data_IF_332786260176
#
_entry.id   IF_332786260176
#
_cell.length_a   1.000
_cell.length_b   1.000
_cell.length_c   1.000
_cell.angle_alpha   90.00
_cell.angle_beta   90.00
_cell.angle_gamma   90.00
#
_symmetry.space_group_name_H-M   'P 1'
#
loop_
_entity.id
_entity.type
_entity.pdbx_description
1 polymer ?
#
# COMPACT_ATOMS: atom_id res chain seq x y z
N UNK A 1 2.24 -10.14 -0.81
CA UNK A 1 1.58 -9.04 -1.80
C UNK A 1 0.31 -9.32 -2.23
N UNK A 2 -0.39 -10.32 -2.69
CA UNK A 2 -1.58 -10.76 -2.94
C UNK A 2 -2.52 -10.58 -1.46
N UNK A 3 -2.32 -10.46 -0.46
CA UNK A 3 -3.16 -9.70 0.66
C UNK A 3 -3.36 -8.70 0.93
N UNK A 4 -2.49 -7.91 0.71
CA UNK A 4 -2.20 -6.38 1.16
C UNK A 4 -3.00 -5.82 0.54
N UNK A 5 -2.96 -6.37 -0.98
CA UNK A 5 -3.55 -6.04 -2.17
C UNK A 5 -5.10 -5.82 -2.29
N UNK A 6 -5.78 -7.23 -1.75
CA UNK A 6 -7.03 -7.62 -1.50
C UNK A 6 -7.50 -6.55 -0.34
N UNK A 7 -7.05 -6.77 0.60
CA UNK A 7 -7.30 -5.65 1.64
C UNK A 7 -7.55 -4.18 1.47
N UNK A 8 -6.47 -3.68 0.27
CA UNK A 8 -6.52 -2.21 0.22
C UNK A 8 -7.47 -2.06 -0.63
N UNK A 9 -7.60 -2.74 -1.62
CA UNK A 9 -8.94 -2.59 -2.73
C UNK A 9 -10.38 -2.86 -2.13
N UNK A 10 -10.41 -3.54 -1.00
CA UNK A 10 -11.62 -3.87 -0.66
C UNK A 10 -12.36 -2.81 0.32
N UNK A 11 -10.87 -2.32 1.23
CA UNK A 11 -11.12 -0.72 1.79
C UNK A 11 -11.33 0.22 1.15
N UNK A 12 -10.53 0.54 0.01
CA UNK A 12 -10.89 1.55 -1.03
C UNK A 12 -12.18 1.64 -1.46
N UNK A 13 -12.78 0.21 -2.13
CA UNK A 13 -14.11 -0.21 -3.02
C UNK A 13 -15.05 0.36 -1.92
N UNK A 14 -14.83 0.12 -0.38
CA UNK A 14 -16.15 -0.18 0.64
C UNK A 14 -16.30 1.47 0.42
N UNK A 15 -15.12 2.14 1.01
CA UNK A 15 -15.14 3.82 1.10
C UNK A 15 -15.80 4.37 -0.47
N UNK A 16 -16.47 3.38 -1.69
CA UNK A 16 -16.26 3.65 -3.05
C UNK A 16 -15.82 4.95 -3.97
N UNK A 17 -14.28 4.84 -3.54
CA UNK A 17 -13.14 5.00 -4.39
C UNK A 17 -12.76 3.70 -5.69
N UNK A 18 -12.76 4.17 -6.44
CA UNK A 18 -11.70 3.27 -8.05
C UNK A 18 -10.28 3.39 -7.08
N UNK A 19 -9.44 2.13 -7.02
CA UNK A 19 -8.04 1.94 -7.43
C UNK A 19 -7.35 1.56 -8.38
N UNK A 20 -6.56 2.84 -9.14
CA UNK A 20 -5.63 2.35 -9.53
C UNK A 20 -4.21 2.07 -8.99
N UNK A 21 -3.52 1.03 -9.46
CA UNK A 21 -1.82 0.56 -9.16
C UNK A 21 -0.73 1.16 -10.29
N UNK A 22 0.14 1.57 -9.70
CA UNK A 22 1.22 1.40 -10.63
C UNK A 22 2.47 0.77 -9.56
N UNK A 23 3.38 0.12 -10.75
CA UNK A 23 5.03 0.41 -9.58
C UNK A 23 5.05 1.29 -9.12
N UNK A 24 5.72 0.95 -7.71
CA UNK A 24 6.58 2.24 -6.89
C UNK A 24 7.90 1.53 -6.91
N UNK A 25 8.95 3.24 -6.47
CA UNK A 25 10.06 3.15 -5.95
C UNK A 25 10.27 3.29 -4.95
N UNK A 26 9.40 3.07 -3.74
CA UNK A 26 9.70 2.73 -2.29
C UNK A 26 10.36 2.39 -1.53
N UNK A 27 11.71 2.19 -1.45
CA UNK A 27 13.04 1.50 -0.85
C UNK A 27 13.01 1.12 0.79
N UNK A 28 11.63 1.40 1.49
CA UNK A 28 11.24 1.09 2.67
C UNK A 28 10.34 -0.36 2.49
N UNK A 29 10.06 -0.46 1.10
CA UNK A 29 9.22 -2.32 0.65
C UNK A 29 10.49 -2.74 -0.31
N UNK A 30 10.07 -4.05 0.11
CA UNK A 30 10.39 -5.22 -1.21
C UNK A 30 10.41 -4.68 -2.72
N UNK A 31 11.37 -4.37 -3.34
CA UNK A 31 10.97 -4.23 -4.94
C UNK A 31 10.25 -5.45 -5.75
N UNK A 32 9.82 -4.79 -6.56
CA UNK A 32 8.52 -5.56 -6.89
C UNK A 32 7.26 -6.13 -6.08
N UNK A 33 7.46 -5.83 -4.83
CA UNK A 33 6.06 -6.25 -3.97
C UNK A 33 6.27 -5.11 -3.08
N UNK A 34 5.84 -3.96 -3.75
CA UNK A 34 5.04 -2.61 -3.45
C UNK A 34 4.45 -1.75 -4.34
N UNK A 35 3.31 -1.37 -4.52
CA UNK A 35 2.67 -0.68 -5.63
C UNK A 35 2.27 0.58 -4.97
N UNK A 36 2.30 1.81 -5.94
CA UNK A 36 1.63 3.42 -5.59
C UNK A 36 0.42 3.05 -5.82
N UNK A 37 -0.80 3.97 -4.90
CA UNK A 37 -1.84 3.58 -5.31
C UNK A 37 -2.90 5.10 -5.48
N UNK A 38 -3.84 5.39 -6.33
CA UNK A 38 -4.18 6.13 -6.95
C UNK A 38 -5.73 6.06 -6.65
N UNK A 39 -7.04 7.05 -6.40
CA UNK A 39 -7.90 6.86 -6.51
C UNK A 39 -9.40 7.92 -6.47
N UNK A 40 -10.20 7.71 -7.17
CA UNK A 40 -11.19 8.73 -6.99
C UNK A 40 -12.68 8.51 -6.31
N UNK A 41 -13.45 9.33 -6.24
CA UNK A 41 -14.70 9.26 -5.73
C UNK A 41 -15.82 10.39 -5.87
N UNK A 42 -16.85 10.46 -5.77
CA UNK A 42 -17.63 11.63 -5.58
C UNK A 42 -16.87 12.46 -4.69
N UNK A 43 -16.26 11.79 -3.71
CA UNK A 43 -16.19 12.62 -2.14
C UNK A 43 -14.65 13.25 -2.15
N UNK A 44 -14.03 12.83 -3.55
CA UNK A 44 -12.53 13.66 -3.64
C UNK A 44 -11.16 12.29 -4.26
N UNK A 45 -10.35 12.61 -4.15
CA UNK A 45 -9.27 11.82 -4.34
C UNK A 45 -8.84 11.18 -3.31
N UNK A 46 -8.02 10.08 -3.45
CA UNK A 46 -6.70 9.59 -2.23
C UNK A 46 -5.55 9.01 -3.59
N UNK A 47 -4.70 9.25 -2.10
CA UNK A 47 -3.13 8.72 -3.17
C UNK A 47 -2.99 8.21 -1.53
N UNK A 48 -1.41 7.47 -2.03
CA UNK A 48 -1.01 6.18 -1.23
C UNK A 48 -0.09 5.45 -2.03
N UNK A 49 0.17 4.31 -0.85
CA UNK A 49 1.13 2.96 -1.49
C UNK A 49 1.12 1.96 -0.47
N UNK A 50 1.11 0.70 -0.83
CA UNK A 50 0.88 -0.61 0.32
C UNK A 50 2.31 -1.75 -0.86
N UNK A 51 2.62 -2.46 0.21
CA UNK A 51 3.46 -3.22 -0.06
C UNK A 51 3.91 -4.89 1.23
N UNK A 52 4.67 -5.21 0.97
CA UNK A 52 6.02 -5.89 2.04
C UNK A 52 7.30 -5.37 2.23
N UNK A 53 6.96 -4.96 3.90
CA UNK A 53 8.31 -4.38 3.91
C UNK A 53 9.44 -4.75 3.88
N UNK A 54 10.97 -4.16 3.36
CA UNK A 54 11.67 -4.53 2.95
C UNK A 54 12.61 -5.27 4.32
N UNK A 55 13.06 -6.53 4.33
CA UNK A 55 14.25 -7.32 5.54
C UNK A 55 14.63 -6.13 6.16
N UNK A 56 15.53 -5.76 5.59
CA UNK A 56 16.60 -4.49 6.50
C UNK A 56 15.73 -3.25 7.32
N UNK A 57 14.95 -3.06 6.93
CA UNK A 57 13.61 -2.52 7.72
C UNK A 57 13.25 -2.79 8.49
N UNK A 58 12.63 -4.21 8.76
CA UNK A 58 11.83 -5.05 9.52
C UNK A 58 13.05 -5.27 10.70
N UNK A 59 14.72 -5.33 10.54
CA UNK A 59 15.63 -5.76 10.73
C UNK A 59 15.68 -4.05 11.75
N UNK A 60 16.12 -3.30 11.50
CA UNK A 60 16.04 -1.78 11.38
C UNK A 60 15.48 -1.54 13.00
N UNK A 61 13.96 -1.86 12.93
CA UNK A 61 13.38 -1.58 13.66
C UNK A 61 12.51 -2.65 14.54
N UNK A 62 13.64 -3.76 14.78
CA UNK A 62 13.50 -4.95 15.54
C UNK A 62 12.53 -5.32 15.40
N UNK A 63 11.63 -5.47 14.46
CA UNK A 63 10.36 -6.67 13.98
C UNK A 63 11.13 -8.12 13.95
N UNK A 64 9.94 -8.48 14.61
CA UNK A 64 10.22 -10.47 14.50
C UNK A 64 9.48 -11.16 13.25
N UNK A 65 8.98 -10.51 12.41
CA UNK A 65 8.27 -11.38 11.36
C UNK A 65 8.13 -10.65 10.22
N UNK A 66 7.97 -10.93 8.71
CA UNK A 66 7.46 -10.48 8.14
C UNK A 66 6.65 -9.05 8.07
N UNK A 67 5.97 -8.11 7.66
CA UNK A 67 4.92 -7.21 7.98
C UNK A 67 5.19 -6.78 6.16
N UNK A 68 3.26 -6.62 5.94
CA UNK A 68 2.92 -5.72 5.28
C UNK A 68 2.19 -4.09 5.73
N UNK A 69 2.57 -3.21 4.93
CA UNK A 69 2.18 -1.88 5.43
C UNK A 69 1.31 -1.28 4.03
N UNK A 70 0.49 -0.27 4.31
CA UNK A 70 -0.13 0.82 3.65
C UNK A 70 -0.30 2.15 4.03
N UNK A 71 -0.49 2.97 3.63
CA UNK A 71 -0.82 4.49 3.61
C UNK A 71 -1.93 4.76 2.57
N UNK A 72 -2.65 5.52 2.88
CA UNK A 72 -3.32 6.48 2.27
C UNK A 72 -3.75 7.74 2.89
N UNK A 73 -3.44 8.60 1.57
CA UNK A 73 -3.93 9.85 1.97
C UNK A 73 -5.11 10.58 1.35
N UNK A 74 -5.75 11.31 2.20
CA UNK A 74 -7.27 11.50 1.40
C UNK A 74 -7.06 13.53 1.07
N UNK A 75 -7.18 13.71 -0.02
CA UNK A 75 -7.15 14.95 -0.78
C UNK A 75 -8.43 15.65 -0.72
#
# INVERSE_FOLDING_TARGET
FTEIKSTVSSVLSNLGYSMEISDSSNTTFIPGRVADVNGESKSGKITGFFGEIAPEVIRNFELEYPVIAFEIEFL
#
